data_IF_619719331471
#
_entry.id   IF_619719331471
#
_cell.length_a   1.000
_cell.length_b   1.000
_cell.length_c   1.000
_cell.angle_alpha   90.00
_cell.angle_beta   90.00
_cell.angle_gamma   90.00
#
_symmetry.space_group_name_H-M   'P 1'
#
loop_
_entity.id
_entity.type
_entity.pdbx_description
1 polymer ?
#
# COMPACT_ATOMS: atom_id res chain seq x y z
N UNK A 1 9.44 -8.15 -4.65
CA UNK A 1 8.65 -8.64 -3.55
C UNK A 1 6.96 -8.39 -2.89
N UNK A 2 6.66 -8.85 -2.41
CA UNK A 2 5.07 -8.69 -1.90
C UNK A 2 4.46 -7.20 -1.60
N UNK A 3 5.33 -6.65 -1.30
CA UNK A 3 4.91 -5.32 -0.70
C UNK A 3 4.77 -4.18 -2.13
N UNK A 4 5.45 -4.43 -3.19
CA UNK A 4 5.36 -4.06 -4.29
C UNK A 4 4.10 -4.49 -5.06
N UNK A 5 4.14 -5.99 -5.11
CA UNK A 5 2.66 -6.25 -5.73
C UNK A 5 1.25 -5.83 -5.35
N UNK A 6 1.38 -6.09 -3.72
CA UNK A 6 0.17 -5.57 -2.82
C UNK A 6 -0.49 -4.25 -2.83
N UNK A 7 1.10 -3.10 -2.29
CA UNK A 7 0.96 -1.89 -2.98
C UNK A 7 0.62 -1.23 -3.99
N UNK A 8 0.76 -1.99 -5.16
CA UNK A 8 0.40 -1.31 -6.25
C UNK A 8 -0.70 -2.11 -6.97
N UNK A 9 -1.87 -3.20 -5.99
CA UNK A 9 -2.78 -3.35 -6.68
C UNK A 9 -4.01 -2.65 -5.86
N UNK A 10 -3.18 -1.91 -4.51
CA UNK A 10 -4.55 -0.90 -3.90
C UNK A 10 -4.11 0.55 -4.37
N UNK A 11 -2.73 0.82 -4.87
CA UNK A 11 -2.63 2.14 -5.28
C UNK A 11 -3.36 2.26 -6.31
N UNK A 12 -3.40 1.02 -7.29
CA UNK A 12 -4.52 1.28 -8.81
C UNK A 12 -5.84 1.42 -7.88
N UNK A 13 -6.32 0.88 -7.35
CA UNK A 13 -7.91 0.72 -6.24
C UNK A 13 -8.21 2.43 -6.52
N UNK A 14 -7.27 3.14 -5.89
CA UNK A 14 -7.24 4.37 -5.66
C UNK A 14 -7.61 5.20 -6.86
N UNK A 15 -7.11 5.04 -8.12
CA UNK A 15 -6.59 5.29 -9.13
C UNK A 15 -8.56 5.51 -9.71
N UNK A 16 -8.86 4.65 -9.47
CA UNK A 16 -10.10 3.86 -10.16
C UNK A 16 -11.58 5.13 -9.57
N UNK A 17 -11.44 5.36 -8.51
CA UNK A 17 -11.89 6.57 -7.74
C UNK A 17 -11.49 7.79 -8.73
N UNK A 18 -10.79 8.21 -9.41
CA UNK A 18 -10.71 9.58 -9.99
C UNK A 18 -11.06 9.58 -11.56
N UNK A 19 -11.21 8.23 -12.13
CA UNK A 19 -11.08 7.80 -13.80
C UNK A 19 -12.51 7.10 -13.99
N UNK A 20 -13.04 6.36 -13.45
CA UNK A 20 -13.97 5.42 -13.14
C UNK A 20 -15.30 6.13 -12.61
N UNK A 21 -15.17 7.46 -11.67
CA UNK A 21 -16.36 8.03 -10.98
C UNK A 21 -16.95 6.87 -10.13
N UNK A 22 -16.03 6.15 -9.61
CA UNK A 22 -16.75 4.99 -8.41
C UNK A 22 -16.79 5.80 -7.54
N UNK A 23 -16.83 7.08 -7.19
CA UNK A 23 -17.69 7.85 -5.95
C UNK A 23 -18.88 7.98 -5.79
N UNK A 24 -19.53 8.29 -7.36
CA UNK A 24 -20.85 8.60 -7.60
C UNK A 24 -21.74 7.25 -7.33
N UNK A 25 -21.46 5.72 -6.84
CA UNK A 25 -21.98 4.66 -6.65
C UNK A 25 -21.38 4.54 -4.82
N UNK A 26 -22.02 4.71 -4.11
CA UNK A 26 -21.87 5.25 -2.58
C UNK A 26 -21.62 3.86 -1.92
N UNK A 27 -22.69 2.71 -2.57
CA UNK A 27 -21.58 1.04 -2.17
C UNK A 27 -20.00 0.74 -2.79
N UNK A 28 -20.15 0.86 -3.86
CA UNK A 28 -18.33 0.87 -4.30
C UNK A 28 -17.73 1.55 -3.60
N UNK A 29 -17.55 2.66 -3.22
CA UNK A 29 -16.90 3.93 -2.34
C UNK A 29 -17.24 3.45 -1.10
N UNK A 30 -17.81 3.06 -0.43
CA UNK A 30 -18.02 2.72 0.90
C UNK A 30 -17.00 1.27 1.37
N UNK A 31 -17.72 0.13 0.28
CA UNK A 31 -16.45 -0.85 0.21
C UNK A 31 -15.32 -1.01 0.16
N UNK A 32 -14.99 0.23 -1.45
CA UNK A 32 -13.01 0.32 -0.90
C UNK A 32 -12.84 1.06 0.64
N UNK A 33 -13.31 2.13 1.23
CA UNK A 33 -13.23 2.59 2.60
C UNK A 33 -13.60 1.54 3.70
N UNK A 34 -14.30 0.39 3.44
CA UNK A 34 -14.07 -0.78 4.39
C UNK A 34 -12.98 -1.80 4.32
N UNK A 35 -12.29 -1.72 3.49
CA UNK A 35 -11.29 -3.01 2.67
C UNK A 35 -9.90 -2.08 2.94
N UNK A 36 -10.07 -0.49 2.83
CA UNK A 36 -8.77 0.32 3.24
C UNK A 36 -8.65 0.22 4.44
N UNK A 37 -9.81 0.29 5.17
CA UNK A 37 -9.79 0.19 6.79
C UNK A 37 -9.01 -1.11 7.43
N UNK A 38 -9.49 -2.04 6.80
CA UNK A 38 -9.11 -3.50 7.01
C UNK A 38 -7.47 -3.45 6.72
N UNK A 39 -7.06 -2.94 5.41
CA UNK A 39 -5.77 -2.97 5.58
C UNK A 39 -4.80 -2.11 6.37
N UNK A 40 -5.65 -0.92 6.73
CA UNK A 40 -4.78 -0.27 7.86
C UNK A 40 -5.07 -0.98 9.03
N UNK A 41 -5.49 -1.59 9.33
CA UNK A 41 -5.82 -2.75 10.80
C UNK A 41 -4.80 -3.66 10.76
N UNK A 42 -4.77 -3.88 9.47
CA UNK A 42 -3.67 -5.22 9.52
C UNK A 42 -2.17 -4.71 10.14
N UNK A 43 -1.80 -3.32 9.84
CA UNK A 43 -0.75 -3.13 9.81
C UNK A 43 -0.32 -3.04 11.50
N UNK A 44 -1.27 -2.55 12.73
CA UNK A 44 -1.66 -2.40 14.03
C UNK A 44 -1.85 -4.16 14.56
N UNK A 45 -2.37 -4.70 14.14
CA UNK A 45 -2.66 -6.19 14.67
C UNK A 45 -1.38 -7.08 14.27
N UNK A 46 -0.59 -6.97 12.85
CA UNK A 46 0.96 -7.93 12.99
C UNK A 46 1.71 -7.21 13.73
N UNK A 47 1.75 -6.41 13.63
CA UNK A 47 2.76 -5.64 14.53
C UNK A 47 2.85 -5.89 16.28
N UNK A 48 1.58 -5.47 16.66
CA UNK A 48 1.08 -6.13 17.93
C UNK A 48 1.45 -7.72 18.09
N UNK A 49 1.16 -8.99 17.14
CA UNK A 49 1.72 -10.13 17.61
C UNK A 49 2.41 -10.67 17.16
N UNK A 50 3.69 -9.98 16.44
CA UNK A 50 5.10 -10.58 16.16
C UNK A 50 5.67 -9.14 16.86
N UNK A 51 5.71 -8.18 17.20
CA UNK A 51 6.40 -7.24 18.03
C UNK A 51 6.06 -6.56 19.46
N UNK A 52 4.89 -6.68 20.00
CA UNK A 52 4.69 -6.44 20.94
C UNK A 52 4.02 -6.84 21.87
N UNK A 53 4.00 -8.68 21.31
CA UNK A 53 3.82 -9.85 22.08
C UNK A 53 2.13 -9.84 22.44
N UNK A 54 0.81 -9.23 21.78
CA UNK A 54 -0.64 -9.54 21.92
C UNK A 54 -0.99 -10.63 21.76
N UNK A 55 -1.32 -11.03 22.98
CA UNK A 55 -2.58 -11.84 22.75
C UNK A 55 -3.41 -12.38 21.75
N UNK A 56 -3.43 -13.54 21.30
CA UNK A 56 -4.63 -13.99 19.92
C UNK A 56 -6.31 -13.41 20.47
N UNK A 57 -6.74 -13.34 21.63
CA UNK A 57 -7.79 -12.46 21.89
C UNK A 57 -7.49 -10.88 22.06
N UNK A 58 -6.08 -10.70 22.30
CA UNK A 58 -6.23 -8.99 22.19
C UNK A 58 -6.58 -8.74 20.85
N UNK A 59 -5.59 -9.43 19.93
CA UNK A 59 -5.96 -8.74 18.54
C UNK A 59 -6.98 -9.27 17.72
N UNK A 60 -8.13 -10.07 18.10
CA UNK A 60 -9.67 -10.57 17.61
C UNK A 60 -10.21 -9.48 18.14
N UNK A 61 -10.35 -8.79 19.55
CA UNK A 61 -10.79 -7.88 20.11
C UNK A 61 -10.60 -6.25 19.88
N UNK A 62 -9.23 -6.56 19.07
CA UNK A 62 -8.82 -5.33 18.31
C UNK A 62 -9.91 -4.94 16.74
N UNK A 63 -9.53 -6.36 16.34
CA UNK A 63 -10.49 -5.92 14.77
C UNK A 63 -12.07 -6.06 14.87
N UNK A 64 -12.31 -6.45 15.84
CA UNK A 64 -13.53 -6.72 15.67
C UNK A 64 -13.95 -5.72 15.97
N UNK A 65 -13.89 -4.81 17.07
CA UNK A 65 -14.48 -3.43 17.68
C UNK A 65 -14.40 -2.38 16.50
N UNK A 66 -13.46 -2.69 14.85
CA UNK A 66 -13.22 -2.03 14.08
C UNK A 66 -13.88 -2.03 13.54
N UNK A 67 -13.79 -3.01 12.72
CA UNK A 67 -14.29 -3.91 11.50
C UNK A 67 -15.91 -4.71 11.45
N UNK A 68 -16.63 -3.82 10.81
CA UNK A 68 -17.71 -5.04 10.07
C UNK A 68 -17.98 -6.35 9.51
N UNK A 69 -17.03 -7.76 10.75
CA UNK A 69 -16.53 -8.80 9.87
C UNK A 69 -16.93 -9.23 10.97
N UNK A 70 -17.76 -11.00 10.97
CA UNK A 70 -18.11 -11.52 11.72
C UNK A 70 -16.91 -12.23 12.92
N UNK A 71 -16.92 -12.48 13.84
CA UNK A 71 -15.93 -13.03 14.99
C UNK A 71 -15.23 -14.41 14.21
N UNK A 72 -15.72 -14.87 13.21
CA UNK A 72 -14.96 -16.36 12.48
C UNK A 72 -14.34 -15.77 11.50
N UNK A 73 -14.54 -14.84 10.67
CA UNK A 73 -13.76 -14.25 9.59
C UNK A 73 -12.55 -13.53 10.40
N UNK A 74 -12.54 -12.67 11.54
CA UNK A 74 -11.64 -12.45 12.23
C UNK A 74 -10.54 -13.29 12.48
N UNK A 75 -11.19 -14.22 13.53
CA UNK A 75 -10.03 -15.75 13.82
C UNK A 75 -9.74 -16.19 12.93
N UNK A 76 -10.10 -16.83 11.63
CA UNK A 76 -9.26 -17.05 10.45
C UNK A 76 -7.76 -15.96 10.27
N UNK A 77 -8.20 -14.78 9.80
CA UNK A 77 -7.52 -13.25 9.79
C UNK A 77 -5.89 -13.52 10.80
N UNK A 78 -6.58 -13.44 11.90
CA UNK A 78 -5.80 -13.16 12.95
C UNK A 78 -4.98 -14.47 12.90
N UNK A 79 -5.29 -15.82 12.73
CA UNK A 79 -4.42 -17.08 12.48
C UNK A 79 -3.56 -16.99 11.68
N UNK A 80 -4.29 -16.59 10.30
CA UNK A 80 -3.13 -16.14 9.28
C UNK A 80 -2.35 -15.52 9.40
N UNK A 81 -2.01 -14.28 10.24
CA UNK A 81 -1.10 -13.64 10.58
C UNK A 81 0.28 -14.41 11.63
N UNK A 82 -0.68 -15.07 12.30
CA UNK A 82 0.57 -15.93 13.13
C UNK A 82 1.25 -16.60 11.99
N UNK A 83 1.24 -17.16 11.53
CA UNK A 83 1.61 -18.46 10.41
C UNK A 83 2.26 -17.53 9.34
N UNK A 84 2.07 -16.24 9.08
CA UNK A 84 3.18 -15.15 8.12
C UNK A 84 3.39 -14.47 8.05
N UNK A 85 4.41 -13.82 9.30
CA UNK A 85 4.06 -13.00 9.77
C UNK A 85 4.64 -11.65 8.58
N UNK A 86 4.29 -10.54 8.99
CA UNK A 86 4.56 -9.69 8.07
C UNK A 86 3.95 -9.18 6.90
N UNK A 87 3.46 -10.32 6.38
CA UNK A 87 2.80 -10.31 5.24
C UNK A 87 1.33 -9.31 4.85
N UNK A 88 0.56 -9.44 6.35
CA UNK A 88 -0.48 -8.57 6.37
C UNK A 88 0.12 -7.04 6.44
N UNK A 89 1.61 -6.74 6.31
CA UNK A 89 2.04 -5.25 6.34
C UNK A 89 1.86 -4.78 4.86
N UNK A 90 2.54 -5.52 3.83
CA UNK A 90 2.73 -5.88 2.49
C UNK A 90 1.89 -4.75 1.67
N UNK A 91 0.52 -4.86 2.11
CA UNK A 91 -0.48 -4.44 1.45
C UNK A 91 -0.29 -2.32 1.64
N UNK A 92 -0.66 -2.27 2.63
CA UNK A 92 -1.01 -0.97 3.24
C UNK A 92 0.92 0.03 3.34
N UNK A 93 1.89 -0.30 3.39
CA UNK A 93 3.21 -0.25 3.42
C UNK A 93 3.38 0.25 2.16
N UNK A 94 3.19 -0.68 1.52
CA UNK A 94 3.24 -0.65 -0.31
C UNK A 94 2.39 0.24 -1.02
N UNK A 95 1.17 0.32 -0.38
CA UNK A 95 0.47 1.54 -1.12
C UNK A 95 0.72 2.62 -0.86
N UNK A 96 1.39 3.13 0.80
CA UNK A 96 1.63 4.55 1.14
C UNK A 96 2.85 4.84 0.08
N UNK A 97 3.72 3.81 0.30
CA UNK A 97 5.39 4.19 -0.87
C UNK A 97 4.58 4.77 -2.02
N UNK A 98 4.00 4.03 -2.86
CA UNK A 98 3.74 4.62 -4.27
C UNK A 98 2.68 6.05 -4.18
N UNK A 99 2.06 5.97 -3.18
CA UNK A 99 1.20 7.35 -2.93
C UNK A 99 2.16 8.73 -2.50
N UNK A 100 3.33 8.45 -1.84
CA UNK A 100 4.64 8.88 -1.78
C UNK A 100 5.44 9.25 -2.51
N UNK A 101 5.66 8.11 -3.38
CA UNK A 101 6.54 7.85 -4.39
C UNK A 101 5.62 9.13 -5.65
N UNK A 102 4.60 8.66 -6.16
CA UNK A 102 3.53 9.92 -6.73
C UNK A 102 3.54 11.57 -6.49
N UNK A 103 3.70 11.48 -5.67
CA UNK A 103 3.59 12.98 -4.27
C UNK A 103 4.71 13.70 -5.29
N UNK A 104 6.27 13.05 -4.63
CA UNK A 104 7.44 13.38 -4.78
C UNK A 104 7.59 13.58 -6.22
N UNK A 105 7.16 12.82 -6.91
CA UNK A 105 7.48 12.68 -9.00
C UNK A 105 6.98 14.08 -9.28
N UNK A 106 5.60 14.74 -8.54
CA UNK A 106 5.22 15.90 -8.65
C UNK A 106 3.83 15.81 -9.68
N UNK A 107 3.13 16.50 -9.80
CA UNK A 107 2.12 16.88 -10.51
C UNK A 107 2.22 16.92 -12.10
N UNK A 108 3.62 18.25 -12.31
CA UNK A 108 3.73 17.95 -13.74
C UNK A 108 4.08 16.93 -14.59
N UNK A 109 4.54 15.81 -13.66
CA UNK A 109 4.71 14.28 -14.69
C UNK A 109 3.26 13.79 -14.83
N UNK A 110 3.12 13.57 -16.28
CA UNK A 110 1.89 12.40 -17.30
C UNK A 110 1.85 11.36 -15.79
N UNK A 111 0.71 10.85 -15.36
CA UNK A 111 0.30 9.99 -15.07
C UNK A 111 1.23 8.71 -15.69
N UNK A 112 0.64 8.65 -16.94
CA UNK A 112 1.23 7.40 -17.83
C UNK A 112 2.92 7.26 -17.74
N UNK A 113 3.81 8.42 -17.60
CA UNK A 113 4.92 7.93 -17.21
C UNK A 113 5.47 7.76 -15.91
N UNK A 114 5.23 8.28 -14.79
CA UNK A 114 4.83 7.50 -13.99
C UNK A 114 5.06 6.07 -13.91
N UNK A 115 3.66 5.66 -13.98
CA UNK A 115 3.15 4.14 -14.27
C UNK A 115 4.54 3.07 -14.82
N UNK A 116 4.70 4.25 -16.21
CA UNK A 116 5.69 3.11 -17.09
C UNK A 116 6.95 3.11 -16.58
N UNK A 117 7.61 3.96 -15.76
CA UNK A 117 8.79 4.24 -14.57
C UNK A 117 9.06 3.17 -13.32
N UNK A 118 7.85 3.00 -12.74
CA UNK A 118 7.40 1.92 -11.70
C UNK A 118 7.45 0.56 -12.29
N UNK A 119 7.03 0.43 -13.70
CA UNK A 119 6.73 -0.76 -13.81
C UNK A 119 7.75 -1.53 -14.68
N UNK A 120 8.52 -0.59 -15.58
CA UNK A 120 9.65 -1.16 -16.54
C UNK A 120 10.72 -2.20 -16.42
N UNK A 121 10.68 -2.40 -14.66
CA UNK A 121 11.73 -3.06 -14.53
C UNK A 121 11.50 -4.25 -13.48
N UNK A 122 9.70 -4.27 -13.89
CA UNK A 122 9.15 -5.21 -13.06
C UNK A 122 9.03 -4.92 -11.43
N UNK A 123 8.70 -6.44 -10.90
CA UNK A 123 8.90 -6.25 -9.39
C UNK A 123 9.77 -6.06 -8.75
N UNK A 124 10.34 -4.78 -7.73
CA UNK A 124 11.51 -4.33 -6.95
C UNK A 124 11.05 -4.17 -5.76
N UNK A 125 12.37 -4.44 -4.96
CA UNK A 125 11.66 -3.57 -3.65
C UNK A 125 11.65 -2.55 -3.66
N UNK A 126 10.73 -1.85 -2.49
CA UNK A 126 10.31 -0.62 -2.10
C UNK A 126 11.79 0.21 -2.36
N UNK A 127 12.57 -0.08 -1.15
CA UNK A 127 13.87 0.50 -1.50
C UNK A 127 14.35 1.31 -3.00
N UNK A 128 14.88 -0.27 -3.53
CA UNK A 128 15.57 0.11 -4.61
C UNK A 128 14.22 1.04 -5.64
N UNK A 129 13.01 0.71 -6.01
CA UNK A 129 12.11 1.60 -5.91
C UNK A 129 12.32 3.49 -5.96
N UNK A 130 12.21 2.98 -4.74
CA UNK A 130 12.60 5.09 -4.18
C UNK A 130 13.56 5.51 -4.71
N UNK A 131 15.17 4.64 -4.25
CA UNK A 131 16.10 4.96 -5.41
C UNK A 131 15.85 5.19 -6.86
N UNK A 132 15.64 4.58 -7.65
CA UNK A 132 15.33 4.45 -8.71
C UNK A 132 14.29 6.01 -9.46
N UNK A 133 13.20 6.17 -8.80
CA UNK A 133 12.50 7.43 -8.93
C UNK A 133 13.34 9.02 -8.34
N UNK A 134 14.30 8.94 -7.30
CA UNK A 134 14.55 9.54 -6.53
C UNK A 134 15.98 10.05 -7.99
N UNK A 135 16.78 9.12 -8.58
CA UNK A 135 17.59 9.60 -9.63
C UNK A 135 16.78 10.15 -10.67
N UNK A 136 16.07 9.71 -11.21
CA UNK A 136 15.62 10.25 -11.96
C UNK A 136 14.95 12.06 -11.93
N UNK A 137 14.69 12.32 -10.39
CA UNK A 137 14.73 13.52 -10.38
C UNK A 137 15.43 14.48 -10.22
N UNK A 138 16.60 13.87 -10.16
CA UNK A 138 18.08 14.85 -10.16
C UNK A 138 18.34 15.29 -11.43
N UNK A 139 18.17 16.93 -11.88
CA UNK A 139 18.45 16.84 -13.02
C UNK A 139 20.23 16.37 -13.25
N UNK A 140 20.31 16.49 -14.61
CA UNK A 140 21.82 16.00 -14.84
C UNK A 140 22.30 16.92 -14.47
N UNK A 141 23.53 17.03 -13.57
CA UNK A 141 24.31 18.01 -13.09
C UNK A 141 25.86 17.77 -13.80
N UNK A 142 25.81 17.53 -15.32
CA UNK A 142 27.00 17.06 -16.48
C UNK A 142 26.56 17.84 -17.74
N UNK A 143 25.71 18.90 -17.83
CA UNK A 143 25.52 19.64 -19.20
C UNK A 143 26.12 21.00 -19.26
N UNK A 144 27.36 21.35 -18.20
CA UNK A 144 27.54 22.61 -17.48
C UNK A 144 29.64 22.34 -17.92
N UNK A 145 30.25 21.68 -18.45
CA UNK A 145 31.84 21.63 -18.38
C UNK A 145 31.92 20.78 -19.93
N UNK A 146 31.63 21.82 -20.73
CA UNK A 146 32.38 22.17 -22.28
C UNK A 146 31.56 23.21 -22.78
N UNK A 147 32.17 24.36 -22.60
CA UNK A 147 32.47 25.70 -23.36
C UNK A 147 33.03 26.63 -22.72
#
# INVERSE_FOLDING_TARGET
>A
GSAFAEGWALYTESLGNYHLKTRENLLFYFGRLTYELFRAIRLVVDTGLHYYGWSFNKAISYMHNRLAMTKSEITTEVERYLCIPGQALCYKIGELTFQKLRRSYGNHHNLKEFHKLILEDGVLPLTVLEQKILRKQRPNSQDHIHR
#
